data_IF_306683731397
#
_entry.id   IF_306683731397
#
_cell.length_a   1.000
_cell.length_b   1.000
_cell.length_c   1.000
_cell.angle_alpha   90.00
_cell.angle_beta   90.00
_cell.angle_gamma   90.00
#
_symmetry.space_group_name_H-M   'P 1'
#
loop_
_entity.id
_entity.type
_entity.pdbx_description
1 polymer ?
#
# COMPACT_ATOMS: atom_id res chain seq x y z
N UNK A 1 18.48 13.16 0.96
CA UNK A 1 17.09 13.24 0.09
C UNK A 1 17.72 12.26 -0.96
N UNK A 2 16.62 10.97 -1.29
CA UNK A 2 15.83 10.74 -2.44
C UNK A 2 15.20 11.44 -3.53
N UNK A 3 14.09 11.98 -2.66
CA UNK A 3 13.47 12.71 -3.66
C UNK A 3 12.25 13.18 -2.70
N UNK A 4 11.31 14.10 -3.45
CA UNK A 4 10.70 14.59 -2.85
C UNK A 4 9.23 14.78 -3.83
N UNK A 5 7.98 13.96 -2.26
CA UNK A 5 6.93 14.12 -2.86
C UNK A 5 5.81 14.91 -2.52
N UNK A 6 4.78 15.30 -3.04
CA UNK A 6 3.86 16.71 -2.75
C UNK A 6 2.44 15.73 -2.22
N UNK A 7 2.02 16.43 -1.32
CA UNK A 7 1.25 15.53 -0.92
C UNK A 7 -0.17 16.93 -0.86
N UNK A 8 -1.29 16.59 -1.19
CA UNK A 8 -2.45 17.75 -1.30
C UNK A 8 -2.65 17.55 0.59
N UNK A 9 -2.11 18.81 1.19
CA UNK A 9 -2.63 18.99 2.62
C UNK A 9 -3.55 19.94 2.56
N UNK A 10 -4.30 19.85 4.06
CA UNK A 10 -5.26 20.47 3.92
C UNK A 10 -5.23 22.01 3.90
N UNK A 11 -4.72 22.61 3.60
CA UNK A 11 -3.98 23.73 3.08
C UNK A 11 -3.95 23.69 1.87
N UNK A 12 -4.54 24.99 0.83
CA UNK A 12 -4.37 25.32 -0.48
C UNK A 12 -3.72 24.69 -1.63
N UNK A 13 -1.92 24.80 -0.65
CA UNK A 13 -0.76 24.59 -1.24
C UNK A 13 -0.20 23.09 -1.05
N UNK A 14 0.33 22.75 -1.76
CA UNK A 14 0.74 20.86 -1.91
C UNK A 14 2.27 21.63 -1.00
N UNK A 15 2.22 19.94 0.36
CA UNK A 15 3.56 20.15 0.97
C UNK A 15 4.60 19.11 0.32
N UNK A 16 5.57 19.35 0.59
CA UNK A 16 6.75 18.77 -0.32
C UNK A 16 7.62 17.88 1.14
N UNK A 17 7.58 16.69 1.15
CA UNK A 17 7.62 15.57 1.78
C UNK A 17 9.15 14.86 1.96
N UNK A 18 10.29 15.19 1.79
CA UNK A 18 11.86 14.88 1.93
C UNK A 18 12.00 13.76 2.05
N UNK A 19 11.36 12.77 1.16
CA UNK A 19 12.08 11.41 1.45
C UNK A 19 13.22 10.83 1.40
N UNK A 20 13.61 10.40 2.44
CA UNK A 20 15.19 10.14 2.28
C UNK A 20 15.34 8.23 1.99
N UNK A 21 16.72 8.21 1.76
CA UNK A 21 17.39 6.34 1.68
C UNK A 21 16.57 5.94 2.81
N UNK A 22 17.27 6.14 4.10
CA UNK A 22 16.99 5.51 5.28
C UNK A 22 15.36 5.29 5.35
N UNK A 23 14.09 6.39 4.92
CA UNK A 23 12.96 5.79 4.88
C UNK A 23 12.19 4.73 4.10
N UNK A 24 12.91 5.08 2.59
CA UNK A 24 12.69 4.01 1.80
C UNK A 24 13.24 2.90 2.25
N UNK A 25 14.78 2.35 3.13
CA UNK A 25 15.13 1.34 3.00
C UNK A 25 14.32 0.39 4.27
N UNK A 26 14.31 1.16 5.51
CA UNK A 26 13.32 1.21 6.32
C UNK A 26 12.14 0.18 6.20
N UNK A 27 11.46 1.28 5.26
CA UNK A 27 10.21 0.86 4.97
C UNK A 27 10.14 -0.46 3.92
N UNK A 28 11.06 -0.88 3.41
CA UNK A 28 11.20 -2.22 2.58
C UNK A 28 12.04 -3.11 3.47
N UNK A 29 12.52 -2.63 4.60
CA UNK A 29 12.49 -3.62 5.90
C UNK A 29 11.26 -3.93 6.57
N UNK A 30 10.82 -3.33 7.02
CA UNK A 30 9.48 -3.05 7.55
C UNK A 30 8.64 -4.55 6.33
N UNK A 31 8.65 -4.13 5.07
CA UNK A 31 7.40 -4.63 4.47
C UNK A 31 8.02 -6.96 3.94
N UNK A 32 9.29 -6.90 4.44
CA UNK A 32 10.35 -7.86 4.39
C UNK A 32 9.92 -8.71 5.62
N UNK A 33 9.90 -8.08 6.62
CA UNK A 33 9.63 -8.74 7.87
C UNK A 33 7.77 -8.93 8.27
N UNK A 34 6.92 -8.36 7.27
CA UNK A 34 5.54 -8.15 7.49
C UNK A 34 5.49 -9.85 6.74
N UNK A 35 6.02 -9.65 5.08
CA UNK A 35 5.65 -10.67 3.83
C UNK A 35 7.58 -11.43 3.96
N UNK A 36 7.98 -12.50 4.67
CA UNK A 36 8.77 -13.73 4.63
C UNK A 36 8.79 -13.99 3.40
N UNK A 37 7.71 -14.19 2.71
CA UNK A 37 7.84 -14.73 1.41
C UNK A 37 8.25 -14.28 0.05
N UNK A 38 8.85 -12.68 0.54
CA UNK A 38 9.58 -12.23 -0.17
C UNK A 38 11.12 -12.40 -0.37
N UNK A 39 11.69 -13.41 0.40
CA UNK A 39 13.03 -13.70 0.71
C UNK A 39 12.96 -15.37 0.27
N UNK A 40 12.08 -16.09 0.60
CA UNK A 40 11.97 -17.28 -0.68
C UNK A 40 11.79 -17.06 -1.99
N UNK A 41 11.12 -16.16 -2.74
CA UNK A 41 10.81 -15.95 -3.77
C UNK A 41 10.80 -14.76 -4.20
N UNK A 42 11.61 -14.10 -5.45
CA UNK A 42 11.81 -13.03 -5.56
C UNK A 42 10.34 -12.38 -6.19
N UNK A 43 9.69 -11.52 -5.99
CA UNK A 43 8.93 -10.92 -5.90
C UNK A 43 8.51 -10.12 -7.45
N UNK A 44 7.04 -11.12 -8.20
CA UNK A 44 7.01 -10.63 -9.45
C UNK A 44 5.58 -9.79 -9.71
N UNK A 45 5.58 -8.04 -10.25
CA UNK A 45 4.54 -7.22 -9.80
C UNK A 45 4.16 -6.71 -11.36
N UNK A 46 2.84 -6.92 -11.44
CA UNK A 46 2.04 -5.51 -12.52
C UNK A 46 1.69 -4.90 -11.69
N UNK A 47 1.97 -3.40 -12.33
CA UNK A 47 1.97 -2.37 -11.65
C UNK A 47 1.90 -1.37 -12.81
N UNK A 48 0.37 -0.32 -12.46
CA UNK A 48 0.15 0.79 -12.87
C UNK A 48 0.22 2.29 -12.27
N UNK A 49 0.27 1.76 -11.17
CA UNK A 49 0.25 2.89 -10.20
C UNK A 49 1.19 3.84 -10.31
N UNK A 50 1.32 5.48 -9.99
CA UNK A 50 2.05 6.38 -10.33
C UNK A 50 3.42 6.39 -9.71
N UNK A 51 4.00 6.96 -9.77
CA UNK A 51 5.77 6.36 -9.48
C UNK A 51 5.94 7.56 -9.01
N UNK A 52 5.02 8.81 -9.12
CA UNK A 52 5.25 10.07 -8.22
C UNK A 52 4.04 10.16 -6.74
N UNK A 53 3.48 9.35 -6.89
CA UNK A 53 2.74 8.67 -5.41
C UNK A 53 3.61 7.34 -4.98
N UNK A 54 3.38 8.10 -3.07
CA UNK A 54 4.20 7.13 -2.72
C UNK A 54 4.14 5.37 -2.54
N UNK A 55 3.12 5.31 -2.53
CA UNK A 55 2.20 3.83 -2.89
C UNK A 55 2.58 3.43 -4.28
N UNK A 56 2.83 3.35 -5.71
CA UNK A 56 3.87 3.27 -6.51
C UNK A 56 5.24 3.19 -6.92
N UNK A 57 5.15 4.48 -6.28
CA UNK A 57 6.79 4.97 -6.75
C UNK A 57 7.81 4.58 -5.23
N UNK A 58 7.14 4.49 -4.39
CA UNK A 58 8.52 4.13 -2.72
C UNK A 58 8.03 2.68 -2.58
N UNK A 59 6.64 2.46 -2.46
CA UNK A 59 6.44 1.12 -2.10
C UNK A 59 6.40 -0.11 -2.81
N UNK A 60 5.88 -0.19 -4.02
CA UNK A 60 5.76 -1.33 -5.08
C UNK A 60 7.30 -1.15 -6.00
N UNK A 61 7.74 -0.16 -6.42
CA UNK A 61 9.19 -0.43 -6.90
C UNK A 61 9.77 -0.20 -5.65
N UNK A 62 9.85 -0.01 -4.77
CA UNK A 62 11.01 -0.81 -3.73
C UNK A 62 11.19 -1.78 -3.24
N UNK A 63 9.98 -2.73 -3.28
CA UNK A 63 9.48 -4.24 -3.33
C UNK A 63 10.36 -4.83 -4.00
N UNK A 64 10.29 -4.66 -5.38
CA UNK A 64 10.87 -5.43 -6.32
C UNK A 64 12.46 -5.07 -6.50
N UNK A 65 13.01 -3.82 -6.44
CA UNK A 65 14.17 -3.09 -6.26
C UNK A 65 14.92 -3.43 -4.68
N UNK A 66 14.31 -3.65 -3.79
CA UNK A 66 15.08 -4.40 -2.24
C UNK A 66 15.03 -5.88 -2.74
N UNK A 67 14.15 -6.65 -3.42
CA UNK A 67 14.05 -8.29 -2.98
C UNK A 67 14.63 -8.79 -4.19
N UNK A 68 15.16 -7.89 -5.05
CA UNK A 68 15.60 -8.50 -6.69
C UNK A 68 14.42 -8.87 -7.68
N UNK A 69 13.35 -8.46 -7.36
CA UNK A 69 11.64 -9.12 -8.26
C UNK A 69 12.14 -8.05 -9.37
N UNK A 70 11.03 -8.26 -9.97
CA UNK A 70 10.46 -7.67 -11.36
C UNK A 70 9.01 -7.10 -10.83
N UNK A 71 9.18 -6.04 -11.93
CA UNK A 71 8.03 -5.25 -12.18
C UNK A 71 7.93 -4.91 -13.69
N UNK A 72 7.06 -5.37 -13.80
CA UNK A 72 6.40 -4.78 -15.56
C UNK A 72 5.17 -3.76 -15.31
N UNK A 73 5.68 -2.71 -16.08
CA UNK A 73 5.12 -1.42 -15.80
C UNK A 73 3.83 -1.44 -17.00
N UNK A 74 2.55 -1.04 -16.29
CA UNK A 74 1.31 -1.37 -17.08
C UNK A 74 0.91 0.01 -17.42
N UNK A 75 0.04 0.25 -18.65
CA UNK A 75 -0.46 1.31 -19.17
C UNK A 75 -1.69 1.44 -18.76
N UNK A 76 -2.38 0.42 -18.03
CA UNK A 76 -4.16 0.40 -17.75
C UNK A 76 -4.09 1.23 -16.34
N UNK A 77 -5.51 1.63 -16.58
CA UNK A 77 -5.98 2.35 -15.36
C UNK A 77 -7.24 1.88 -14.86
N UNK A 78 -8.05 1.73 -13.61
CA UNK A 78 -9.96 1.38 -13.40
C UNK A 78 -9.83 2.18 -13.67
N UNK A 79 -10.17 2.83 -15.24
CA UNK A 79 -11.60 4.09 -15.57
C UNK A 79 -11.71 3.39 -17.09
N UNK A 80 -12.62 3.60 -17.94
CA UNK A 80 -13.74 3.35 -18.34
C UNK A 80 -12.87 2.93 -20.09
N UNK A 81 -12.47 1.90 -20.49
CA UNK A 81 -11.76 1.84 -21.80
C UNK A 81 -10.19 1.49 -21.97
N UNK A 82 -9.76 1.37 -20.57
CA UNK A 82 -8.42 1.64 -20.52
C UNK A 82 -8.29 0.20 -19.05
N UNK A 83 -9.11 -0.07 -18.54
CA UNK A 83 -8.41 -1.57 -17.88
C UNK A 83 -8.47 -2.97 -18.71
N UNK A 84 -8.89 -2.54 -19.37
CA UNK A 84 -8.48 -3.75 -20.77
C UNK A 84 -7.19 -4.01 -21.26
N UNK A 85 -6.28 -3.04 -20.67
CA UNK A 85 -5.23 -3.16 -20.52
C UNK A 85 -4.38 -4.20 -19.51
N UNK A 86 -4.64 -3.96 -18.76
CA UNK A 86 -4.37 -4.05 -17.38
C UNK A 86 -4.88 -5.97 -17.26
N UNK A 87 -6.28 -6.27 -17.64
CA UNK A 87 -6.81 -7.80 -18.35
C UNK A 87 -5.77 -8.59 -19.05
N UNK A 88 -5.09 -7.31 -20.43
CA UNK A 88 -4.58 -8.37 -21.26
C UNK A 88 -3.44 -8.88 -20.62
N UNK A 89 -2.60 -7.96 -19.94
CA UNK A 89 -1.01 -8.07 -19.56
C UNK A 89 -1.21 -8.83 -18.45
N UNK A 90 -2.19 -9.04 -17.87
CA UNK A 90 -2.71 -10.54 -16.46
C UNK A 90 -2.98 -11.51 -16.99
N UNK A 91 -3.44 -11.58 -18.43
CA UNK A 91 -3.35 -12.76 -19.04
C UNK A 91 -1.57 -13.33 -19.86
N UNK A 92 -0.98 -12.83 -20.19
CA UNK A 92 0.34 -13.02 -20.02
C UNK A 92 1.89 -13.07 -19.24
N UNK A 93 1.40 -12.19 -17.98
CA UNK A 93 2.07 -12.39 -16.58
C UNK A 93 1.19 -12.94 -15.24
N UNK A 94 1.65 -13.94 -15.02
CA UNK A 94 0.91 -14.02 -13.53
C UNK A 94 1.74 -13.69 -12.05
N UNK A 95 1.61 -12.70 -11.77
CA UNK A 95 2.36 -11.78 -10.57
C UNK A 95 2.56 -12.98 -9.50
N UNK A 96 2.86 -12.89 -8.56
CA UNK A 96 3.41 -13.36 -7.27
C UNK A 96 2.27 -12.46 -5.99
N UNK A 97 2.65 -11.29 -5.85
CA UNK A 97 2.12 -10.10 -4.90
C UNK A 97 1.00 -9.36 -5.97
N UNK A 98 0.00 -8.94 -5.80
CA UNK A 98 -0.61 -8.08 -6.69
C UNK A 98 -1.09 -7.02 -6.24
N UNK A 99 -0.62 -5.81 -6.16
CA UNK A 99 -0.96 -5.08 -4.96
C UNK A 99 -2.14 -3.64 -6.02
N UNK A 100 -2.90 -3.66 -5.07
CA UNK A 100 -3.97 -2.30 -5.77
C UNK A 100 -4.80 -1.44 -5.07
N UNK A 101 -5.19 -0.23 -5.85
CA UNK A 101 -6.31 0.57 -4.98
C UNK A 101 -7.29 -0.28 -4.94
N UNK A 102 -8.82 0.09 -4.32
CA UNK A 102 -9.73 -0.50 -4.14
C UNK A 102 -10.81 -0.42 -5.08
N UNK A 103 -10.82 0.26 -6.13
CA UNK A 103 -11.66 0.66 -7.37
C UNK A 103 -10.63 0.00 -8.36
N UNK A 104 -9.18 -0.49 -8.35
CA UNK A 104 -8.57 -1.74 -9.43
C UNK A 104 -8.80 -2.50 -8.81
N UNK A 105 -9.09 -3.14 -7.93
CA UNK A 105 -9.88 -4.27 -7.19
C UNK A 105 -10.97 -4.74 -8.00
N UNK A 106 -11.83 -3.75 -7.80
CA UNK A 106 -13.40 -4.45 -8.35
C UNK A 106 -13.49 -4.38 -9.67
N UNK A 107 -12.54 -3.82 -10.58
CA UNK A 107 -12.50 -3.87 -12.00
C UNK A 107 -12.13 -5.36 -12.09
N UNK A 108 -11.05 -5.21 -11.39
CA UNK A 108 -10.27 -7.02 -11.87
C UNK A 108 -11.43 -8.04 -10.96
N UNK A 109 -11.75 -7.84 -9.79
CA UNK A 109 -12.99 -9.06 -9.22
C UNK A 109 -14.19 -8.73 -10.68
N UNK A 110 -14.75 -8.24 -11.36
CA UNK A 110 -15.71 -8.07 -11.78
C UNK A 110 -14.81 -9.05 -13.15
N UNK A 111 -13.65 -8.53 -13.82
CA UNK A 111 -13.18 -9.68 -14.93
C UNK A 111 -12.66 -11.05 -14.52
N UNK A 112 -12.49 -11.37 -13.15
CA UNK A 112 -12.24 -12.91 -12.99
C UNK A 112 -13.75 -13.42 -13.00
N UNK A 113 -14.80 -12.67 -12.25
CA UNK A 113 -15.80 -13.38 -12.41
C UNK A 113 -16.67 -14.07 -13.97
N UNK A 114 -15.97 -13.69 -14.83
CA UNK A 114 -16.36 -13.77 -16.07
C UNK A 114 -15.31 -14.47 -16.84
N UNK A 115 -14.06 -14.39 -17.09
CA UNK A 115 -13.07 -15.14 -17.96
C UNK A 115 -12.09 -15.84 -16.82
N UNK A 116 -12.01 -17.22 -17.62
CA UNK A 116 -11.45 -18.19 -17.20
C UNK A 116 -10.17 -18.24 -16.97
N UNK A 117 -9.50 -17.68 -18.33
CA UNK A 117 -8.19 -17.75 -19.00
C UNK A 117 -7.47 -16.94 -17.99
N UNK A 118 -7.98 -15.38 -17.86
CA UNK A 118 -7.54 -14.75 -16.73
C UNK A 118 -7.34 -15.57 -15.54
N UNK A 119 -8.59 -15.81 -14.83
CA UNK A 119 -8.12 -16.72 -13.53
C UNK A 119 -7.18 -17.19 -13.69
N UNK A 120 -7.35 -18.34 -14.23
CA UNK A 120 -6.09 -19.39 -14.39
C UNK A 120 -4.31 -18.74 -14.49
N UNK A 121 -4.44 -17.30 -15.36
CA UNK A 121 -3.32 -16.88 -14.99
C UNK A 121 -3.11 -16.06 -14.08
N UNK A 122 -4.10 -15.65 -13.58
CA UNK A 122 -3.89 -14.33 -12.25
C UNK A 122 -3.47 -15.50 -11.43
N UNK A 123 -4.26 -16.37 -10.73
CA UNK A 123 -3.76 -17.11 -9.35
C UNK A 123 -2.39 -18.04 -9.70
N UNK A 124 -2.27 -18.27 -10.85
CA UNK A 124 -1.09 -19.33 -11.06
C UNK A 124 -0.19 -19.18 -10.37
N UNK A 125 0.45 -18.26 -9.28
CA UNK A 125 1.42 -17.79 -8.92
C UNK A 125 1.14 -17.03 -7.74
N UNK A 126 0.15 -16.09 -7.69
CA UNK A 126 -0.22 -15.10 -6.69
C UNK A 126 -0.21 -16.03 -5.14
N UNK A 127 0.35 -15.52 -4.25
CA UNK A 127 0.33 -15.29 -2.93
C UNK A 127 0.05 -14.35 -2.22
N UNK A 128 -0.13 -13.18 -2.27
CA UNK A 128 -0.57 -12.28 -1.20
C UNK A 128 -1.18 -11.11 -2.25
N UNK A 129 -2.72 -11.07 -2.05
CA UNK A 129 -3.04 -10.13 -2.44
C UNK A 129 -3.41 -8.29 -1.69
N UNK A 130 -2.92 -7.15 -2.11
CA UNK A 130 -3.05 -6.28 -1.34
C UNK A 130 -3.70 -5.23 -1.96
N UNK A 131 -4.19 -4.23 -0.94
CA UNK A 131 -5.08 -2.66 -1.46
C UNK A 131 -4.37 -2.12 0.12
N UNK A 132 -4.10 -0.67 -0.82
CA UNK A 132 -4.18 0.52 0.00
C UNK A 132 -4.77 1.66 -0.56
N UNK A 133 -4.78 3.02 0.13
CA UNK A 133 -5.10 4.23 -0.41
C UNK A 133 -6.37 4.56 0.14
N UNK A 134 -7.42 3.55 0.39
CA UNK A 134 -8.71 3.88 0.39
C UNK A 134 -9.35 2.18 1.53
N UNK A 135 -10.60 2.24 2.19
CA UNK A 135 -10.89 1.17 2.39
C UNK A 135 -11.77 0.47 1.25
N UNK A 136 -11.63 -1.32 1.23
CA UNK A 136 -12.34 -2.48 0.14
C UNK A 136 -13.58 -2.24 0.97
N UNK A 137 -14.43 -2.38 -0.19
CA UNK A 137 -15.72 -2.53 0.61
C UNK A 137 -15.82 -4.01 1.00
N UNK A 138 -17.04 -4.18 2.21
CA UNK A 138 -17.08 -5.71 2.71
C UNK A 138 -17.76 -6.77 1.47
N UNK A 139 -18.43 -5.94 0.46
CA UNK A 139 -19.13 -6.96 -0.21
C UNK A 139 -18.25 -6.93 -1.68
N UNK A 140 -16.89 -6.03 -2.24
CA UNK A 140 -15.95 -6.79 -2.64
C UNK A 140 -14.85 -7.15 -1.98
N UNK A 141 -14.83 -7.29 -0.51
CA UNK A 141 -13.74 -8.40 -0.09
C UNK A 141 -14.06 -9.92 -0.07
N UNK A 142 -15.26 -9.86 0.13
CA UNK A 142 -16.28 -11.59 0.25
C UNK A 142 -16.08 -12.03 -1.69
N UNK A 143 -16.09 -10.93 -2.29
CA UNK A 143 -16.42 -11.58 -3.52
C UNK A 143 -15.35 -11.99 -4.11
N UNK A 144 -13.84 -11.34 -3.82
CA UNK A 144 -12.91 -11.55 -4.39
C UNK A 144 -11.99 -12.84 -3.74
N UNK A 145 -12.30 -12.97 -2.54
CA UNK A 145 -12.55 -13.77 -1.11
C UNK A 145 -12.98 -15.09 -2.00
N UNK A 146 -14.47 -14.99 -2.66
CA UNK A 146 -15.16 -16.37 -2.90
C UNK A 146 -14.49 -16.45 -4.10
N UNK A 147 -14.17 -15.92 -4.92
CA UNK A 147 -13.56 -16.22 -6.48
C UNK A 147 -12.22 -16.62 -5.97
N UNK A 148 -11.02 -16.72 -5.58
CA UNK A 148 -9.85 -17.23 -4.98
C UNK A 148 -10.46 -17.99 -4.29
N UNK A 149 -11.00 -18.40 -3.42
CA UNK A 149 -11.29 -19.70 -2.91
C UNK A 149 -12.02 -21.03 -3.74
N UNK A 150 -13.31 -20.59 -4.73
CA UNK A 150 -13.59 -21.20 -6.03
C UNK A 150 -12.38 -21.94 -6.85
N UNK A 151 -11.63 -20.95 -6.96
CA UNK A 151 -10.75 -21.36 -8.12
C UNK A 151 -9.38 -21.88 -7.22
N UNK A 152 -8.60 -21.43 -6.48
CA UNK A 152 -7.46 -22.30 -5.72
C UNK A 152 -7.55 -23.00 -4.81
N UNK A 153 -9.28 -23.67 -4.79
CA UNK A 153 -9.27 -24.57 -2.99
C UNK A 153 -8.84 -23.97 -1.92
N UNK A 154 -8.48 -22.79 -1.85
CA UNK A 154 -7.77 -22.63 -0.35
C UNK A 154 -8.03 -21.01 -0.72
N UNK A 155 -7.86 -20.40 0.66
CA UNK A 155 -7.92 -18.90 0.39
C UNK A 155 -6.34 -18.37 0.54
N UNK A 156 -6.67 -17.19 -0.71
CA UNK A 156 -5.29 -16.52 -0.43
C UNK A 156 -5.51 -15.54 0.12
N UNK A 157 -4.51 -14.89 1.13
CA UNK A 157 -4.12 -13.66 1.74
C UNK A 157 -4.23 -12.41 1.38
N UNK A 158 -5.47 -11.92 1.61
CA UNK A 158 -5.77 -10.88 1.20
C UNK A 158 -5.18 -9.69 2.69
N UNK A 159 -4.42 -8.80 2.52
CA UNK A 159 -3.72 -7.56 3.00
C UNK A 159 -4.30 -6.04 2.54
N UNK A 160 -4.30 -5.41 3.81
CA UNK A 160 -4.55 -4.06 3.44
C UNK A 160 -3.21 -3.07 4.20
N UNK A 161 -2.96 -2.12 4.10
CA UNK A 161 -2.12 -1.06 5.01
C UNK A 161 -2.41 0.01 4.89
N UNK A 162 -2.34 0.53 6.20
CA UNK A 162 -2.25 1.89 6.64
C UNK A 162 -1.00 2.50 5.95
N UNK A 163 -0.86 4.11 5.35
CA UNK A 163 0.35 4.90 5.56
C UNK A 163 0.01 5.87 4.61
N UNK A 164 1.30 7.01 4.40
CA UNK A 164 0.87 8.28 4.21
C UNK A 164 2.36 8.20 3.36
N UNK A 165 2.40 9.48 3.03
CA UNK A 165 3.41 10.07 2.33
C UNK A 165 4.85 10.37 3.37
N UNK A 166 4.15 10.74 4.19
CA UNK A 166 5.07 11.32 5.51
C UNK A 166 5.82 10.16 6.17
N UNK A 167 5.31 8.96 5.80
CA UNK A 167 5.73 7.85 6.63
C UNK A 167 6.20 6.68 5.68
N UNK A 168 6.60 6.89 4.04
CA UNK A 168 7.42 6.46 3.06
C UNK A 168 6.51 5.29 2.39
N UNK A 169 5.86 4.20 2.54
CA UNK A 169 4.10 4.97 3.20
C UNK A 169 4.23 4.33 4.08
N UNK A 170 4.39 2.85 4.81
CA UNK A 170 4.00 2.01 5.76
C UNK A 170 3.54 2.46 7.10
N UNK A 171 2.66 2.48 7.78
CA UNK A 171 2.43 2.45 9.11
C UNK A 171 2.14 1.16 9.81
N UNK A 172 0.97 0.70 9.32
CA UNK A 172 0.12 -0.42 9.88
C UNK A 172 -0.19 -1.32 8.59
N UNK A 173 -0.07 -2.94 9.23
CA UNK A 173 -0.25 -3.51 8.15
C UNK A 173 -1.56 -4.93 8.55
N UNK A 174 -2.42 -5.41 8.21
CA UNK A 174 -3.55 -6.27 8.44
C UNK A 174 -2.90 -7.68 8.50
N UNK A 175 -2.51 -8.04 9.92
CA UNK A 175 -1.33 -9.55 9.76
C UNK A 175 -2.08 -9.93 10.77
N UNK A 176 -1.85 -11.07 10.95
CA UNK A 176 -2.96 -12.63 11.72
C UNK A 176 -4.32 -13.16 11.22
N UNK A 177 -5.01 -13.69 11.99
CA UNK A 177 -6.28 -14.33 11.27
C UNK A 177 -7.56 -13.76 11.22
N UNK A 178 -7.60 -12.70 12.07
CA UNK A 178 -8.90 -11.71 11.69
C UNK A 178 -8.61 -10.48 11.07
N UNK A 179 -8.51 -10.84 9.59
CA UNK A 179 -8.44 -10.01 8.57
C UNK A 179 -9.75 -9.50 8.28
N UNK A 180 -10.74 -8.36 7.99
CA UNK A 180 -11.97 -8.04 8.39
C UNK A 180 -12.15 -6.10 7.58
N UNK A 181 -12.81 -6.24 6.48
CA UNK A 181 -12.84 -4.81 6.09
C UNK A 181 -13.16 -3.36 7.22
N UNK A 182 -12.35 -2.69 7.28
CA UNK A 182 -12.32 -1.77 8.04
C UNK A 182 -11.25 -1.87 9.63
N UNK A 183 -10.82 -3.17 9.20
CA UNK A 183 -9.58 -3.19 9.74
C UNK A 183 -8.08 -2.59 9.41
N UNK A 184 -7.38 -1.41 10.02
CA UNK A 184 -6.19 -1.52 10.01
C UNK A 184 -4.90 -1.83 9.66
N UNK A 185 -5.21 -2.68 10.63
CA UNK A 185 -4.15 -3.90 10.82
C UNK A 185 -3.00 -3.49 12.09
N UNK A 186 -1.99 -4.00 12.77
CA UNK A 186 -1.56 -3.35 13.55
C UNK A 186 0.15 -2.97 13.00
N UNK A 187 0.72 -2.12 14.17
CA UNK A 187 1.94 -1.39 13.18
C UNK A 187 2.94 -2.32 12.84
N UNK A 188 3.57 -1.86 11.87
CA UNK A 188 4.38 -2.67 10.99
C UNK A 188 6.04 -2.55 12.12
N UNK A 189 6.84 -3.34 11.70
CA UNK A 189 8.09 -3.50 12.40
C UNK A 189 8.69 -2.36 12.69
N UNK A 190 8.76 -1.94 13.98
CA UNK A 190 9.81 -0.21 13.88
C UNK A 190 9.04 0.63 13.86
N UNK A 191 6.95 0.31 13.63
CA UNK A 191 6.85 1.83 14.13
C UNK A 191 6.15 1.69 14.82
N UNK A 192 5.81 2.73 15.88
CA UNK A 192 5.02 3.22 16.93
C UNK A 192 3.95 3.80 16.58
N UNK A 193 2.91 3.53 17.52
CA UNK A 193 1.69 4.30 16.90
C UNK A 193 0.88 4.63 18.43
N UNK A 194 1.02 5.99 18.22
CA UNK A 194 0.24 6.18 19.76
C UNK A 194 -1.48 6.97 19.19
N UNK A 195 -2.24 6.48 20.16
CA UNK A 195 -3.86 7.04 19.70
C UNK A 195 -4.00 8.50 20.50
N UNK A 196 -4.17 9.46 20.31
CA UNK A 196 -4.35 10.83 21.30
C UNK A 196 -5.96 11.29 20.86
N UNK A 197 -6.45 11.44 22.08
CA UNK A 197 -7.70 12.21 21.86
C UNK A 197 -8.25 13.31 21.04
N UNK A 198 -8.82 13.27 20.65
CA UNK A 198 -9.48 14.33 19.63
C UNK A 198 -10.96 14.65 19.46
N UNK A 199 -11.96 15.40 20.36
CA UNK A 199 -13.12 15.16 20.15
C UNK A 199 -13.34 14.35 20.78
N UNK A 200 -14.57 13.02 19.90
CA UNK A 200 -15.42 11.97 20.52
C UNK A 200 -14.17 10.90 19.54
N UNK A 201 -13.25 11.57 18.77
CA UNK A 201 -12.27 10.21 18.45
C UNK A 201 -10.91 10.34 18.91
N UNK A 202 -9.77 9.11 18.28
CA UNK A 202 -8.83 9.26 18.79
C UNK A 202 -7.81 9.22 17.25
N UNK A 203 -6.96 10.49 17.65
CA UNK A 203 -5.92 10.81 16.63
C UNK A 203 -4.78 9.28 16.06
N UNK A 204 -4.88 9.53 14.91
CA UNK A 204 -3.61 8.38 15.01
C UNK A 204 -2.06 9.44 14.94
N UNK A 205 -1.26 8.69 15.63
CA UNK A 205 0.18 9.39 15.49
C UNK A 205 1.24 8.41 15.74
N UNK A 206 2.27 8.68 14.75
CA UNK A 206 2.89 8.00 14.27
C UNK A 206 4.66 8.07 14.60
N UNK A 207 5.56 7.51 14.97
CA UNK A 207 6.80 7.60 14.78
C UNK A 207 7.44 6.38 14.31
N UNK A 208 8.87 6.37 14.25
CA UNK A 208 9.49 5.29 13.37
C UNK A 208 10.91 6.07 12.41
N UNK A 209 11.63 5.65 12.03
CA UNK A 209 12.61 5.85 11.13
C UNK A 209 12.22 6.18 10.02
N UNK A 210 11.11 5.25 9.84
CA UNK A 210 10.56 5.67 8.16
C UNK A 210 9.56 6.95 8.40
N UNK A 211 9.28 7.96 9.44
CA UNK A 211 8.85 9.05 9.35
C UNK A 211 9.78 9.88 8.98
N UNK A 212 9.06 11.20 8.08
CA UNK A 212 10.10 12.20 7.42
C UNK A 212 9.86 13.17 8.85
N UNK A 213 11.15 13.97 9.40
CA UNK A 213 11.52 14.69 9.83
C UNK A 213 10.76 15.93 9.87
N UNK A 214 10.00 16.58 9.04
CA UNK A 214 9.16 17.38 8.83
C UNK A 214 9.42 18.02 7.00
N UNK A 215 8.44 18.45 6.66
CA UNK A 215 8.43 19.55 5.41
C UNK A 215 8.95 19.89 5.03
N UNK A 216 9.49 20.19 3.74
CA UNK A 216 10.44 20.48 2.84
C UNK A 216 10.19 22.56 2.85
N UNK A 217 10.76 23.15 3.45
CA UNK A 217 11.02 24.59 3.85
C UNK A 217 9.71 25.26 4.16
N UNK A 218 9.26 24.22 5.34
CA UNK A 218 8.09 24.61 6.21
C UNK A 218 9.01 25.75 7.13
N UNK A 219 8.31 26.24 7.97
CA UNK A 219 8.56 27.58 9.14
C UNK A 219 8.59 26.84 10.16
N UNK A 220 9.66 26.59 10.89
CA UNK A 220 9.80 26.40 12.58
C UNK A 220 9.16 26.39 13.16
N UNK A 221 8.01 27.27 13.51
CA UNK A 221 6.95 27.47 14.02
C UNK A 221 5.71 26.57 13.44
N UNK A 222 5.86 26.03 12.47
CA UNK A 222 4.31 25.30 11.93
C UNK A 222 5.04 24.00 11.96
N UNK A 223 6.43 23.52 11.43
CA UNK A 223 6.90 22.28 12.07
C UNK A 223 6.99 21.97 13.36
N UNK A 224 6.85 22.83 14.48
CA UNK A 224 6.89 22.42 16.08
C UNK A 224 5.67 22.09 16.19
N UNK A 225 3.94 22.19 15.63
CA UNK A 225 2.56 22.15 15.34
C UNK A 225 2.75 20.29 14.90
N UNK A 226 3.62 19.53 13.77
CA UNK A 226 3.22 18.31 13.27
C UNK A 226 4.36 17.08 14.19
N UNK A 227 4.57 17.52 15.09
CA UNK A 227 4.94 16.27 15.94
C UNK A 227 4.99 16.83 17.69
N UNK A 228 4.80 16.04 18.15
CA UNK A 228 4.56 16.00 19.87
C UNK A 228 5.67 16.21 20.06
N UNK A 229 6.12 16.58 22.11
CA UNK A 229 7.68 16.34 22.76
C UNK A 229 7.92 15.27 23.12
N UNK A 230 7.19 13.88 22.32
CA UNK A 230 7.96 12.46 22.78
C UNK A 230 8.17 12.42 21.12
N UNK A 231 8.21 13.19 20.10
CA UNK A 231 8.30 13.16 18.65
C UNK A 231 7.51 12.22 17.86
N UNK A 232 6.14 12.33 18.18
CA UNK A 232 5.34 11.91 17.49
C UNK A 232 4.91 12.56 16.40
N UNK A 233 4.60 12.12 15.12
CA UNK A 233 4.33 12.96 14.09
C UNK A 233 2.59 12.47 14.35
N UNK A 234 2.41 13.84 14.26
CA UNK A 234 0.46 13.89 14.11
C UNK A 234 0.17 13.66 12.73
N UNK A 235 -0.76 13.31 12.04
CA UNK A 235 -1.24 12.69 11.08
C UNK A 235 -2.37 13.51 10.92
N UNK A 236 -3.31 13.96 11.42
CA UNK A 236 -4.49 14.03 11.36
C UNK A 236 -5.64 13.58 11.12
N UNK A 237 -5.53 11.89 11.05
CA UNK A 237 -6.22 11.33 10.47
C UNK A 237 -6.86 10.74 12.41
N UNK A 238 -8.60 10.97 12.40
CA UNK A 238 -8.72 10.52 13.70
C UNK A 238 -10.24 10.06 12.76
#
# INVERSE_FOLDING_TARGET
IAKFLFTSGSTKLPKAVPTTHLMLCVNQQMLLQTFPEFEETPPVLLDWLSWHHTFGGSHNVGIALYNGGTIYIDDGKPVAGKFDETIRNLKEISPTVYLNVPKGWEELTEALEKDEELRDRFFAKVKILFFAGAALSEAGWNRLDKIAQQHCGEKIRIMSGLGMTETAPSCAFTTGPRVMAGFIGYPAPGCEIKLVPCGDKLEFCVRGKHVMKGYWRLKADQQSTIFDDEGFFHTGDA
#
